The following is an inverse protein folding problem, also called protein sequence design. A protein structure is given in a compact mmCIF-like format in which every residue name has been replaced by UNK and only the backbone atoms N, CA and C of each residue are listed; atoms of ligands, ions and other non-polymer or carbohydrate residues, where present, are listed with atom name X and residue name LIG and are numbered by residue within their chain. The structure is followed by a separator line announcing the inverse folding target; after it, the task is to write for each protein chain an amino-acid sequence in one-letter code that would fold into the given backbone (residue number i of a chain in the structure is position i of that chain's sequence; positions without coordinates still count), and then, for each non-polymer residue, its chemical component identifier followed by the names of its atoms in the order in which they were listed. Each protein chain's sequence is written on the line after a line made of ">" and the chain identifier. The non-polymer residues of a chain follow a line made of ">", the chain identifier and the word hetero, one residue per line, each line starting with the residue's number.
data_IF_320354966642
#
_entry.id   IF_320354966642
#
_cell.length_a   1.000
_cell.length_b   1.000
_cell.length_c   1.000
_cell.angle_alpha   90.00
_cell.angle_beta   90.00
_cell.angle_gamma   90.00
#
_symmetry.space_group_name_H-M   'P 1'
#
loop_
_entity.id
_entity.type
_entity.pdbx_description
1 polymer ?
#
# COMPACT_ATOMS: atom_id res chain seq x y z
N UNK A 1 -20.44 5.53 -20.09
CA UNK A 1 -19.51 6.26 -18.66
C UNK A 1 -18.99 4.80 -17.73
N UNK A 2 -18.40 5.85 -16.53
CA UNK A 2 -17.79 4.75 -15.66
C UNK A 2 -18.16 4.41 -14.40
N UNK A 3 -18.73 3.48 -14.52
CA UNK A 3 -19.26 2.58 -13.37
C UNK A 3 -18.05 2.22 -11.82
N UNK A 4 -17.89 3.16 -11.71
CA UNK A 4 -17.03 2.37 -10.38
C UNK A 4 -18.27 3.03 -9.34
N UNK A 5 -18.29 1.93 -8.39
CA UNK A 5 -19.46 2.21 -6.98
C UNK A 5 -18.51 2.92 -6.35
N UNK A 6 -18.76 4.21 -6.20
CA UNK A 6 -18.32 4.53 -4.71
C UNK A 6 -18.87 4.74 -3.76
N UNK A 7 -18.37 4.44 -2.71
CA UNK A 7 -18.89 4.36 -1.30
C UNK A 7 -17.92 4.69 -0.10
N UNK A 8 -17.68 5.57 0.80
CA UNK A 8 -18.33 5.70 1.73
C UNK A 8 -18.38 7.62 1.63
N UNK A 9 -17.90 7.88 0.86
CA UNK A 9 -18.44 9.72 0.25
C UNK A 9 -19.05 9.36 -1.35
N UNK A 10 -20.26 9.92 -1.19
CA UNK A 10 -21.14 9.32 -2.25
C UNK A 10 -20.45 9.95 -3.41
N UNK A 11 -20.68 9.54 -4.90
CA UNK A 11 -20.01 9.44 -6.06
C UNK A 11 -19.96 11.29 -6.54
N UNK A 12 -20.88 11.98 -5.77
CA UNK A 12 -20.74 13.82 -6.11
C UNK A 12 -19.10 14.71 -5.69
N UNK A 13 -18.81 13.75 -4.83
CA UNK A 13 -17.34 14.37 -3.98
C UNK A 13 -15.96 14.24 -4.48
N UNK A 14 -15.86 13.37 -5.80
CA UNK A 14 -14.63 12.62 -6.11
C UNK A 14 -13.93 13.62 -7.00
N UNK A 15 -12.92 14.29 -6.70
CA UNK A 15 -12.08 15.48 -7.23
C UNK A 15 -11.31 15.13 -8.34
N UNK A 16 -11.69 13.94 -9.90
CA UNK A 16 -10.48 13.30 -10.67
C UNK A 16 -9.56 14.01 -11.13
N UNK A 17 -9.47 15.57 -11.18
CA UNK A 17 -8.32 16.43 -11.23
C UNK A 17 -7.11 15.76 -10.16
N UNK A 18 -7.43 16.00 -8.92
CA UNK A 18 -6.73 15.79 -7.79
C UNK A 18 -6.06 13.97 -7.38
N UNK A 19 -7.18 13.27 -7.95
CA UNK A 19 -6.84 11.56 -7.91
C UNK A 19 -5.56 11.45 -9.28
N UNK A 20 -6.05 12.28 -10.56
CA UNK A 20 -5.07 12.10 -11.36
C UNK A 20 -4.03 12.20 -11.27
N UNK A 21 -4.02 13.50 -10.15
CA UNK A 21 -2.35 14.14 -10.04
C UNK A 21 -1.69 13.24 -8.98
N UNK A 22 -2.58 12.68 -8.01
CA UNK A 22 -2.08 11.86 -7.01
C UNK A 22 -1.03 10.52 -7.60
N UNK A 23 -2.13 10.31 -8.38
CA UNK A 23 -1.98 8.96 -8.97
C UNK A 23 -1.02 8.96 -9.95
N UNK A 24 -0.48 10.00 -10.95
CA UNK A 24 0.64 10.58 -11.41
C UNK A 24 2.00 10.69 -10.61
N UNK A 25 1.86 10.90 -9.53
CA UNK A 25 2.75 11.17 -8.78
C UNK A 25 3.18 9.87 -7.87
N UNK A 26 2.04 9.27 -7.52
CA UNK A 26 2.66 7.78 -7.13
C UNK A 26 3.30 6.71 -8.22
N UNK A 27 2.71 6.98 -9.42
CA UNK A 27 3.33 5.95 -10.44
C UNK A 27 4.94 6.62 -10.62
N UNK A 28 5.01 7.53 -10.63
CA UNK A 28 6.52 8.20 -10.88
C UNK A 28 7.33 7.35 -9.62
N UNK A 29 6.66 7.97 -8.28
CA UNK A 29 7.54 7.42 -6.80
C UNK A 29 7.91 6.17 -6.83
N UNK A 30 6.42 5.70 -6.65
CA UNK A 30 6.35 4.22 -5.83
C UNK A 30 7.28 2.69 -6.61
N UNK A 31 7.44 3.55 -8.22
CA UNK A 31 8.34 1.77 -8.84
C UNK A 31 9.90 2.09 -8.71
N UNK A 32 10.19 3.82 -7.97
CA UNK A 32 11.61 4.33 -7.82
C UNK A 32 12.05 3.50 -6.34
N UNK A 33 11.10 3.72 -5.76
CA UNK A 33 11.03 3.02 -3.90
C UNK A 33 10.88 1.93 -3.87
N UNK A 34 10.64 1.25 -4.99
CA UNK A 34 10.45 -0.40 -5.37
C UNK A 34 11.34 -0.79 -5.22
N UNK A 35 12.08 -0.24 -6.65
CA UNK A 35 13.45 -0.43 -6.94
C UNK A 35 14.60 -0.25 -6.12
N UNK A 36 14.28 0.90 -5.05
CA UNK A 36 15.21 0.93 -3.98
C UNK A 36 15.25 -0.29 -3.16
N UNK A 37 13.96 -0.67 -2.49
CA UNK A 37 13.65 -1.82 -1.94
C UNK A 37 14.40 -2.85 -2.28
N UNK A 38 14.43 -3.50 -3.60
CA UNK A 38 14.79 -4.53 -4.15
C UNK A 38 16.28 -4.50 -4.20
N UNK A 39 16.64 -3.35 -4.34
CA UNK A 39 18.24 -3.29 -3.87
C UNK A 39 18.63 -3.42 -2.58
N UNK A 40 17.84 -2.79 -1.70
CA UNK A 40 18.44 -2.66 -0.74
C UNK A 40 18.46 -4.71 -0.16
N UNK A 41 17.11 -5.01 -0.37
CA UNK A 41 17.25 -6.51 -0.16
C UNK A 41 18.14 -7.46 -0.67
N UNK A 42 18.52 -6.99 -1.74
CA UNK A 42 19.98 -7.41 -2.22
C UNK A 42 21.45 -7.26 -1.62
N UNK A 43 21.24 -6.23 -0.89
CA UNK A 43 22.65 -5.76 -0.26
C UNK A 43 23.48 -4.80 -0.87
N UNK A 44 22.65 -3.89 -2.10
CA UNK A 44 23.36 -3.00 -3.31
C UNK A 44 23.27 -1.77 -2.43
N UNK A 45 22.34 -1.20 -1.84
CA UNK A 45 21.14 -0.29 -1.17
C UNK A 45 21.38 -0.47 0.37
N UNK A 46 21.90 0.43 1.02
CA UNK A 46 21.64 0.55 2.39
C UNK A 46 19.97 0.33 2.64
N UNK A 47 19.69 -0.49 3.55
CA UNK A 47 18.06 -0.82 3.97
C UNK A 47 17.66 0.52 4.78
N UNK A 48 18.61 0.95 5.44
CA UNK A 48 18.41 2.42 6.31
C UNK A 48 18.01 3.36 5.32
N UNK A 49 18.59 3.75 4.05
CA UNK A 49 18.68 4.52 3.62
C UNK A 49 17.25 4.41 2.68
N UNK A 50 16.59 3.36 2.01
CA UNK A 50 15.42 2.67 1.89
C UNK A 50 14.50 3.04 2.70
N UNK A 51 14.60 2.36 3.98
CA UNK A 51 13.18 2.55 5.18
C UNK A 51 13.44 4.46 5.42
N UNK A 52 14.59 5.02 5.05
CA UNK A 52 14.23 6.87 5.36
C UNK A 52 13.33 7.31 4.32
N UNK A 53 13.42 6.56 3.00
CA UNK A 53 13.44 7.27 1.28
C UNK A 53 11.80 6.98 2.10
N UNK A 54 11.15 5.64 2.33
CA UNK A 54 9.96 5.60 2.68
C UNK A 54 9.40 6.20 3.78
N UNK A 55 9.57 6.62 4.91
CA UNK A 55 8.89 7.54 5.58
C UNK A 55 9.23 8.98 4.82
N UNK A 56 9.90 9.64 4.28
CA UNK A 56 9.79 10.41 3.76
C UNK A 56 8.67 10.35 2.64
N UNK A 57 8.88 9.51 2.12
CA UNK A 57 7.39 9.21 1.11
C UNK A 57 6.33 9.43 1.88
N UNK A 58 5.91 7.98 2.90
CA UNK A 58 4.70 8.20 3.42
C UNK A 58 4.37 9.18 4.50
N UNK A 59 5.30 9.77 4.66
CA UNK A 59 4.89 11.54 5.44
C UNK A 59 4.37 12.75 4.50
N UNK A 60 4.93 12.80 3.27
CA UNK A 60 4.53 13.75 1.81
C UNK A 60 3.12 13.03 1.40
N UNK A 61 3.20 11.95 1.51
CA UNK A 61 1.63 11.09 0.89
C UNK A 61 0.41 11.27 2.23
N UNK A 62 1.06 11.14 3.26
CA UNK A 62 -0.11 11.28 4.68
C UNK A 62 -0.60 12.58 4.41
N UNK A 63 0.81 14.04 4.30
CA UNK A 63 0.12 14.99 4.56
C UNK A 63 -0.74 15.61 2.86
N UNK A 64 -0.82 15.02 1.80
CA UNK A 64 -1.38 15.25 0.70
C UNK A 64 -2.90 14.70 1.10
N UNK A 65 -2.84 13.30 1.35
CA UNK A 65 -3.97 12.56 1.52
C UNK A 65 -5.41 13.78 2.61
N UNK A 66 -4.41 13.94 3.87
CA UNK A 66 -4.62 14.38 4.69
C UNK A 66 -5.48 16.08 4.25
N UNK A 67 -4.64 17.30 3.92
CA UNK A 67 -5.17 18.20 3.29
C UNK A 67 -6.24 17.93 1.79
N UNK A 68 -6.20 17.05 1.34
CA UNK A 68 -6.58 16.90 0.78
C UNK A 68 -7.67 14.90 0.25
N UNK A 69 -8.38 14.63 0.77
CA UNK A 69 -8.79 13.32 1.13
C UNK A 69 -9.39 12.97 0.27
N UNK A 70 -10.09 13.69 -1.07
CA UNK A 70 -10.75 13.82 -2.42
C UNK A 70 -9.64 13.07 -3.32
N UNK A 71 -9.06 13.49 -3.04
CA UNK A 71 -7.48 12.61 -3.71
C UNK A 71 -7.72 11.12 -3.88
N UNK A 72 -8.26 10.49 -2.87
CA UNK A 72 -8.25 8.88 -2.73
C UNK A 72 -9.88 8.62 -2.97
N UNK A 73 -9.65 8.02 -3.76
CA UNK A 73 -11.48 7.32 -4.13
C UNK A 73 -11.89 6.82 -3.16
N UNK A 74 -11.39 5.92 -2.34
CA UNK A 74 -12.11 5.40 -1.25
C UNK A 74 -11.32 5.04 0.11
N UNK A 75 -11.89 5.23 1.09
CA UNK A 75 -11.46 4.91 2.67
C UNK A 75 -10.14 5.62 2.69
N UNK A 76 -10.33 6.90 2.39
CA UNK A 76 -9.39 7.53 3.10
C UNK A 76 -8.40 7.80 4.07
N UNK A 77 -9.32 7.57 5.17
CA UNK A 77 -9.06 7.59 6.53
C UNK A 77 -8.29 6.17 7.31
N UNK A 78 -8.90 5.26 6.21
CA UNK A 78 -8.14 3.79 6.54
C UNK A 78 -6.92 3.81 5.84
N UNK A 79 -6.40 4.76 4.92
CA UNK A 79 -4.90 4.58 4.23
C UNK A 79 -4.43 5.93 5.08
N UNK A 80 -4.88 6.99 5.73
CA UNK A 80 -4.14 7.90 6.83
C UNK A 80 -3.34 6.38 8.07
N UNK A 81 -4.30 6.07 8.60
CA UNK A 81 -4.51 5.19 9.60
C UNK A 81 -3.02 4.08 9.71
N UNK A 82 -3.05 3.65 8.18
CA UNK A 82 -2.03 2.62 7.67
C UNK A 82 -1.08 3.42 7.38
N UNK A 83 -0.46 5.01 6.75
CA UNK A 83 0.17 5.67 6.46
C UNK A 83 0.96 5.84 8.20
N UNK A 84 0.17 6.09 9.30
CA UNK A 84 0.41 6.14 10.97
C UNK A 84 1.39 5.01 10.97
N UNK A 85 0.47 4.09 11.01
CA UNK A 85 1.52 2.24 11.31
C UNK A 85 2.62 2.17 10.59
N UNK A 86 2.82 2.80 9.42
CA UNK A 86 3.61 2.05 8.39
C UNK A 86 5.03 3.39 8.87
N UNK A 87 4.41 4.66 8.96
CA UNK A 87 5.54 5.64 9.25
C UNK A 87 6.25 5.32 10.67
N UNK A 88 5.20 4.77 11.80
CA UNK A 88 6.01 4.25 12.98
C UNK A 88 6.83 3.20 13.14
N UNK A 89 6.39 2.33 12.24
CA UNK A 89 7.52 1.15 11.99
C UNK A 89 8.54 1.90 11.48
N UNK A 90 8.64 1.90 10.59
CA UNK A 90 10.06 2.87 9.20
C UNK A 90 10.84 3.65 10.23
N UNK A 91 9.93 4.45 10.96
CA UNK A 91 10.76 5.36 11.69
C UNK A 91 11.90 4.69 12.87
N UNK A 92 10.93 3.71 13.79
CA UNK A 92 11.42 2.66 14.37
C UNK A 92 12.55 2.23 14.41
N UNK A 93 12.72 1.49 12.88
CA UNK A 93 13.46 0.78 12.33
C UNK A 93 14.71 1.77 11.84
N UNK A 94 14.44 2.72 11.77
CA UNK A 94 15.78 3.71 11.53
C UNK A 94 16.27 3.98 12.57
N UNK A 95 15.96 4.75 13.52
CA UNK A 95 16.11 5.94 14.49
C UNK A 95 16.38 5.04 15.47
N UNK A 96 15.76 3.75 16.23
CA UNK A 96 16.21 3.30 17.52
C UNK A 96 17.03 2.09 17.41
N UNK A 97 16.50 1.24 16.15
CA UNK A 97 16.74 -0.35 16.42
C UNK A 97 17.17 -0.73 14.31
N UNK A 98 18.22 0.51 13.96
CA UNK A 98 18.92 0.53 12.38
C UNK A 98 19.09 -0.93 12.19
N UNK A 99 19.69 -2.14 12.50
CA UNK A 99 20.01 -3.29 12.43
C UNK A 99 18.51 -3.70 11.66
N UNK A 100 17.81 -3.81 11.85
CA UNK A 100 16.44 -4.20 11.00
C UNK A 100 15.48 -3.37 10.25
N UNK A 101 16.63 -2.47 9.69
CA UNK A 101 15.86 -1.70 8.92
C UNK A 101 16.03 -2.66 7.32
N UNK A 102 16.55 -3.50 7.20
CA UNK A 102 16.01 -4.46 6.26
C UNK A 102 14.25 -4.98 6.68
N UNK A 103 13.62 -4.91 7.42
CA UNK A 103 12.28 -5.62 7.61
C UNK A 103 11.09 -4.42 6.95
N UNK A 104 11.94 -3.36 6.95
CA UNK A 104 11.07 -2.22 6.01
C UNK A 104 11.14 -1.74 5.23
N UNK A 105 12.32 -2.47 4.20
CA UNK A 105 12.72 -2.69 3.11
C UNK A 105 12.25 -4.03 2.33
N UNK A 106 11.85 -4.94 3.42
CA UNK A 106 10.60 -5.87 2.71
C UNK A 106 9.38 -5.68 2.57
N UNK A 107 8.72 -4.83 3.70
CA UNK A 107 7.51 -4.58 3.60
C UNK A 107 7.30 -3.63 2.67
N UNK A 108 8.66 -2.60 2.37
CA UNK A 108 8.06 -2.11 1.11
C UNK A 108 7.53 -2.89 -0.47
N UNK A 109 7.64 -3.93 -0.58
CA UNK A 109 7.94 -4.19 -2.08
C UNK A 109 6.24 -4.37 -2.12
N UNK A 110 5.63 -4.79 -1.24
CA UNK A 110 4.05 -4.17 -1.15
C UNK A 110 3.55 -3.10 -2.26
N UNK A 111 4.49 -1.88 -2.29
CA UNK A 111 3.85 -1.27 -3.37
C UNK A 111 4.15 -1.31 -4.46
N UNK A 112 4.81 -2.21 -5.09
CA UNK A 112 4.69 -2.65 -6.49
C UNK A 112 3.21 -2.80 -6.48
N UNK A 113 2.50 -3.36 -5.87
CA UNK A 113 0.81 -3.90 -5.83
C UNK A 113 0.10 -2.56 -6.23
N UNK A 114 0.29 -1.18 -5.23
CA UNK A 114 -0.47 -0.17 -5.27
C UNK A 114 0.19 0.06 -6.84
N UNK A 115 1.56 0.16 -6.99
CA UNK A 115 1.78 1.09 -8.42
C UNK A 115 0.82 0.24 -9.62
N UNK A 116 0.89 -1.25 -9.46
CA UNK A 116 -0.19 -1.51 -10.47
C UNK A 116 -1.13 -1.32 -10.44
N UNK A 117 -2.01 -1.43 -9.36
CA UNK A 117 -3.43 -1.12 -9.09
C UNK A 117 -3.64 0.81 -10.07
N UNK A 118 -2.55 1.77 -9.41
CA UNK A 118 -2.45 2.82 -9.85
C UNK A 118 -2.49 2.96 -11.91
N UNK A 119 -1.42 2.20 -12.03
CA UNK A 119 -1.05 1.42 -13.75
C UNK A 119 -2.52 1.03 -14.40
N UNK A 120 -3.44 0.06 -13.48
CA UNK A 120 -4.58 -0.56 -14.22
C UNK A 120 -5.33 0.32 -14.23
N UNK A 121 -5.34 2.15 -13.81
CA UNK A 121 -6.44 2.95 -13.73
C UNK A 121 -6.83 3.83 -14.84
N UNK A 122 -5.16 3.94 -15.78
CA UNK A 122 -5.10 4.37 -16.72
C UNK A 122 -6.10 4.08 -17.98
N UNK A 123 -6.59 4.50 -18.98
CA UNK A 123 -7.17 4.12 -20.27
C UNK A 123 -6.30 2.87 -21.15
N UNK A 124 -5.44 3.18 -21.40
CA UNK A 124 -4.25 2.51 -22.76
C UNK A 124 -4.23 1.06 -21.45
N UNK A 125 -4.34 0.93 -20.18
CA UNK A 125 -4.63 -1.08 -19.87
C UNK A 125 -6.33 -1.32 -19.55
N UNK A 126 -7.33 -0.40 -19.94
CA UNK A 126 -8.37 -0.85 -19.96
C UNK A 126 -8.98 -2.27 -21.50
N UNK A 127 -9.29 -2.84 -20.29
CA UNK A 127 -10.08 -3.84 -21.61
C UNK A 127 -8.91 -4.67 -23.12
N UNK A 128 -7.80 -4.55 -22.27
CA UNK A 128 -6.67 -5.27 -23.41
C UNK A 128 -5.80 -6.11 -22.62
N UNK A 129 -5.06 -6.83 -23.37
CA UNK A 129 -4.21 -7.78 -23.18
C UNK A 129 -2.86 -7.44 -22.58
N UNK A 130 -2.32 -5.73 -21.89
CA UNK A 130 -1.56 -5.56 -21.08
C UNK A 130 -2.32 -5.31 -19.63
N UNK A 131 -3.46 -5.07 -19.40
CA UNK A 131 -4.40 -4.79 -18.63
C UNK A 131 -4.31 -6.30 -17.74
N UNK A 132 -4.60 -7.24 -19.04
CA UNK A 132 -5.12 -8.90 -18.22
C UNK A 132 -3.42 -9.15 -17.45
N UNK A 133 -2.60 -8.98 -18.18
CA UNK A 133 -1.14 -9.57 -17.89
C UNK A 133 -0.77 -8.67 -16.31
N UNK A 134 -1.35 -7.34 -16.20
CA UNK A 134 -0.90 -6.20 -14.92
C UNK A 134 -1.86 -6.65 -14.05
N UNK A 135 -3.03 -7.42 -14.30
CA UNK A 135 -4.29 -7.79 -13.17
C UNK A 135 -3.63 -9.22 -12.53
N UNK A 136 -3.01 -10.11 -13.65
CA UNK A 136 -2.13 -11.35 -13.14
C UNK A 136 -1.06 -11.31 -12.02
N UNK A 137 -0.44 -10.14 -13.02
CA UNK A 137 0.77 -9.70 -12.15
C UNK A 137 0.60 -9.30 -10.64
N UNK A 138 -0.22 -8.42 -10.72
CA UNK A 138 -0.76 -7.38 -9.19
C UNK A 138 -0.81 -8.76 -8.23
N UNK A 139 -1.72 -9.85 -8.40
CA UNK A 139 -2.75 -11.17 -8.01
C UNK A 139 -1.53 -11.88 -7.60
N UNK A 140 -0.67 -12.15 -8.28
CA UNK A 140 0.68 -12.86 -7.90
C UNK A 140 1.66 -11.92 -6.85
N UNK A 141 1.50 -11.19 -7.16
CA UNK A 141 2.04 -10.06 -6.15
C UNK A 141 1.67 -9.34 -5.12
N UNK A 142 0.47 -9.25 -5.09
CA UNK A 142 -0.54 -8.99 -3.55
C UNK A 142 -0.47 -10.25 -2.79
N UNK A 143 -0.70 -11.86 -3.56
CA UNK A 143 -0.49 -13.05 -2.68
C UNK A 143 1.19 -12.85 -2.12
N UNK A 144 1.57 -12.92 -3.01
CA UNK A 144 3.65 -12.78 -1.96
C UNK A 144 3.53 -11.91 -1.45
N UNK A 145 2.94 -10.42 -1.65
CA UNK A 145 3.68 -9.33 -1.12
C UNK A 145 2.57 -8.93 0.68
N UNK A 146 1.30 -9.28 0.27
CA UNK A 146 0.67 -8.79 1.05
C UNK A 146 -0.25 -9.93 1.94
N UNK A 147 -0.14 -11.36 1.58
CA UNK A 147 -0.95 -12.14 2.25
C UNK A 147 0.46 -13.05 3.04
N UNK A 148 1.78 -13.21 2.34
CA UNK A 148 2.26 -14.39 2.45
C UNK A 148 3.45 -13.55 3.45
N UNK A 149 4.30 -12.55 2.78
CA UNK A 149 5.60 -11.84 3.39
C UNK A 149 4.98 -10.95 4.65
N UNK A 150 4.18 -10.44 5.00
CA UNK A 150 3.62 -9.52 6.41
C UNK A 150 3.90 -10.51 7.66
N UNK A 151 2.85 -11.60 7.45
CA UNK A 151 2.95 -12.71 8.66
C UNK A 151 4.32 -13.27 9.15
N UNK A 152 5.57 -13.62 7.69
CA UNK A 152 6.87 -14.22 7.70
C UNK A 152 7.32 -12.88 8.59
N UNK A 153 7.11 -11.82 8.28
CA UNK A 153 8.29 -10.45 8.63
C UNK A 153 7.58 -10.21 10.84
N UNK A 154 6.26 -10.88 10.75
CA UNK A 154 6.02 -10.53 12.05
C UNK A 154 6.18 -11.90 12.85
N UNK A 155 6.80 -13.16 12.47
CA UNK A 155 6.94 -14.15 13.39
C UNK A 155 8.79 -14.21 13.51
N UNK A 156 8.79 -13.42 12.14
CA UNK A 156 10.70 -12.94 12.08
C UNK A 156 10.74 -11.80 13.83
N UNK A 157 9.70 -10.97 13.91
CA UNK A 157 10.44 -9.84 15.13
C UNK A 157 10.14 -11.09 16.18
N UNK A 158 9.08 -11.67 16.41
CA UNK A 158 8.69 -12.64 17.49
C UNK A 158 10.27 -13.55 17.68
N UNK A 159 10.58 -14.07 16.81
CA UNK A 159 11.53 -15.41 17.09
C UNK A 159 13.09 -14.94 16.96
N UNK A 160 13.17 -14.20 15.85
CA UNK A 160 14.43 -13.24 15.35
C UNK A 160 14.98 -12.68 15.70
N UNK A 161 14.26 -11.46 16.74
CA UNK A 161 15.14 -10.35 17.05
C UNK A 161 14.51 -10.38 18.36
N UNK A 162 14.96 -11.41 19.31
CA UNK A 162 14.68 -11.28 21.08
C UNK A 162 16.05 -10.22 21.67
N UNK A 163 17.13 -10.64 21.10
CA UNK A 163 17.56 -9.43 21.70
C UNK A 163 17.41 -7.75 21.60
N UNK A 164 16.44 -7.10 20.86
CA UNK A 164 15.59 -6.44 20.79
C UNK A 164 14.88 -5.69 21.84
N UNK A 165 14.76 -4.46 22.52
CA UNK A 165 14.48 -4.36 23.22
C UNK A 165 12.90 -4.20 23.53
N UNK A 166 12.28 -4.70 24.40
CA UNK A 166 10.84 -5.50 24.82
C UNK A 166 9.87 -4.78 24.26
N UNK A 167 10.15 -3.04 24.85
CA UNK A 167 9.28 -2.40 24.06
C UNK A 167 9.17 -2.07 22.90
N UNK A 168 9.96 -1.71 22.42
CA UNK A 168 10.41 -1.56 20.64
C UNK A 168 9.93 -2.65 20.17
N UNK A 169 10.35 -3.91 20.26
CA UNK A 169 9.34 -5.18 20.08
C UNK A 169 8.54 -5.21 20.10
N UNK A 170 7.85 -5.29 20.54
CA UNK A 170 6.47 -5.32 21.19
C UNK A 170 5.78 -4.33 20.16
N UNK A 171 6.49 -2.46 20.48
CA UNK A 171 5.57 -1.86 19.17
C UNK A 171 5.89 -2.39 17.46
N UNK A 172 7.15 -2.77 17.57
CA UNK A 172 7.31 -3.21 15.56
C UNK A 172 6.04 -4.39 15.82
N UNK A 173 5.80 -5.66 16.87
CA UNK A 173 5.48 -6.60 16.34
C UNK A 173 3.70 -6.35 16.45
N UNK A 174 3.56 -4.95 17.08
CA UNK A 174 2.02 -4.31 17.23
C UNK A 174 1.57 -3.58 15.74
N UNK A 175 2.64 -3.39 15.36
CA UNK A 175 2.48 -2.70 14.08
C UNK A 175 2.52 -3.52 12.69
N UNK A 176 3.75 -4.67 12.85
CA UNK A 176 3.32 -5.36 11.43
C UNK A 176 1.82 -6.45 11.95
N UNK A 177 1.15 -6.78 13.17
CA UNK A 177 0.32 -7.10 13.37
C UNK A 177 -0.70 -6.01 12.96
N UNK A 178 -0.83 -5.17 12.76
CA UNK A 178 -1.61 -3.82 12.22
C UNK A 178 -1.70 -4.36 10.54
N UNK A 179 -0.06 -4.13 9.95
CA UNK A 179 -0.04 -4.19 8.52
C UNK A 179 -0.79 -5.43 8.07
N UNK A 180 -0.28 -6.43 8.83
CA UNK A 180 -0.92 -8.18 8.41
C UNK A 180 -2.54 -7.94 8.34
N UNK A 181 -2.97 -7.26 8.94
CA UNK A 181 -4.40 -7.34 8.98
C UNK A 181 -4.95 -6.57 8.02
N UNK A 182 -4.36 -5.00 7.88
CA UNK A 182 -4.69 -4.33 6.93
C UNK A 182 -4.25 -5.03 5.39
N UNK A 183 -3.31 -5.57 5.25
CA UNK A 183 -3.37 -6.57 3.91
C UNK A 183 -4.12 -7.43 3.79
N UNK A 184 -4.51 -8.41 4.83
CA UNK A 184 -5.56 -9.44 4.28
C UNK A 184 -6.98 -8.61 4.02
N UNK A 185 -7.31 -7.52 5.01
CA UNK A 185 -8.61 -6.89 4.52
C UNK A 185 -8.26 -5.95 3.27
N UNK A 186 -7.83 -5.56 3.01
CA UNK A 186 -7.49 -4.96 1.65
C UNK A 186 -7.35 -6.31 0.44
N UNK A 187 -6.95 -7.06 0.41
CA UNK A 187 -7.11 -8.54 -0.12
C UNK A 187 -8.84 -9.10 -0.59
N UNK A 188 -8.93 -8.94 0.97
CA UNK A 188 -10.36 -9.27 0.95
C UNK A 188 -11.59 -8.61 0.26
N UNK A 189 -11.08 -7.40 0.48
CA UNK A 189 -12.04 -6.27 -0.40
C UNK A 189 -12.03 -6.33 -1.40
N UNK A 190 -10.87 -6.24 -2.18
CA UNK A 190 -11.08 -6.65 -3.54
C UNK A 190 -11.57 -7.53 -4.43
N UNK A 191 -11.17 -9.40 -3.44
CA UNK A 191 -11.57 -10.06 -4.35
C UNK A 191 -13.60 -10.04 -3.96
N UNK A 192 -13.94 -9.66 -3.30
CA UNK A 192 -15.09 -9.46 -2.96
C UNK A 192 -15.89 -8.60 -3.24
N UNK A 193 -15.57 -7.07 -3.43
CA UNK A 193 -15.99 -6.25 -4.35
C UNK A 193 -15.82 -6.65 -5.82
N UNK A 194 -15.06 -6.89 -6.43
CA UNK A 194 -15.07 -7.26 -8.17
C UNK A 194 -16.21 -8.06 -8.50
N UNK A 195 -16.69 -8.71 -7.51
CA UNK A 195 -17.84 -9.73 -7.68
C UNK A 195 -19.13 -9.37 -7.96
N UNK A 196 -19.06 -7.87 -7.06
CA UNK A 196 -20.53 -7.17 -7.60
C UNK A 196 -21.31 -6.62 -9.06
N UNK A 197 -21.73 -7.46 -9.99
CA UNK A 197 -22.07 -6.97 -11.27
C UNK A 197 -22.80 -5.72 -11.13
N UNK A 198 -22.33 -4.85 -11.73
CA UNK A 198 -23.01 -3.37 -11.93
C UNK A 198 -24.74 -3.17 -12.46
N UNK A 199 -25.02 -4.00 -12.08
CA UNK A 199 -26.34 -4.90 -12.39
C UNK A 199 -27.68 -4.24 -11.92
N UNK A 200 -27.75 -3.76 -11.09
CA UNK A 200 -28.34 -3.46 -9.52
C UNK A 200 -28.51 -1.87 -9.02
N UNK A 201 -28.17 -1.10 -9.95
CA UNK A 201 -28.48 0.46 -9.83
C UNK A 201 -29.21 1.49 -10.66
N UNK A 202 -29.55 0.54 -12.27
CA UNK A 202 -30.09 1.44 -13.22
C UNK A 202 -31.49 1.00 -13.32
N UNK A 203 -32.37 0.36 -12.32
CA UNK A 203 -33.84 0.07 -12.43
C UNK A 203 -34.32 0.64 -10.97
N UNK A 204 -34.95 2.00 -11.42
CA UNK A 204 -35.67 2.59 -10.41
C UNK A 204 -35.65 4.06 -10.86
N UNK A 205 -36.14 4.53 -11.55
CA UNK A 205 -36.82 5.93 -12.26
C UNK A 205 -37.62 5.61 -13.17
N UNK A 206 -38.49 5.69 -13.59
CA UNK A 206 -39.90 5.15 -14.65
C UNK A 206 -41.23 5.92 -13.99
#
# INVERSE_FOLDING_TARGET
>A
MPTYIVTAAGPENVNWKRVKMHDKFNLFVLPVITVLAVLGNLGVVSTVLVANTMSAYMALDFVWIYIYPSAIISKAKLILTHHIVVLFMTLSCVSINPEYAYNASWSLLVELNTACLVLSRFPQFKNNYKGKLLLVFFWITAILFRVILPPWLLWHFIVVAPQMHPTARLSLVACQSLLCCFNMYFVYQRMFRDRIPASKEGTKSS
#
